data_IF_168257122556
#
_entry.id   IF_168257122556
#
_cell.length_a   1.000
_cell.length_b   1.000
_cell.length_c   1.000
_cell.angle_alpha   90.00
_cell.angle_beta   90.00
_cell.angle_gamma   90.00
#
_symmetry.space_group_name_H-M   'P 1'
#
loop_
_entity.id
_entity.type
_entity.pdbx_description
1 polymer ?
#
# COMPACT_ATOMS: atom_id res chain seq x y z
N UNK A 1 9.62 -15.11 -1.49
CA UNK A 1 9.71 -13.70 -0.68
C UNK A 1 9.11 -13.67 0.39
N UNK A 2 9.64 -12.48 1.23
CA UNK A 2 8.93 -13.03 2.24
C UNK A 2 8.36 -11.31 2.66
N UNK A 3 6.94 -12.02 3.55
CA UNK A 3 6.08 -10.75 3.55
C UNK A 3 6.87 -9.58 4.22
N UNK A 4 6.26 -8.10 3.76
CA UNK A 4 6.68 -7.22 3.95
C UNK A 4 5.68 -6.29 4.48
N UNK A 5 5.76 -5.68 5.55
CA UNK A 5 4.48 -4.85 6.26
C UNK A 5 4.68 -3.44 6.71
N UNK A 6 3.85 -2.56 6.30
CA UNK A 6 3.43 -0.51 6.34
C UNK A 6 3.13 -0.70 7.25
N UNK A 7 2.82 0.12 8.28
CA UNK A 7 1.65 1.00 8.86
C UNK A 7 1.75 2.30 8.09
N UNK A 8 0.52 2.84 7.82
CA UNK A 8 0.17 4.17 6.68
C UNK A 8 -0.12 5.28 7.86
N UNK A 9 -0.39 5.14 8.63
CA UNK A 9 -0.42 5.75 10.16
C UNK A 9 0.60 6.16 10.81
N UNK A 10 1.10 7.87 11.33
CA UNK A 10 1.82 8.15 11.84
C UNK A 10 1.77 8.43 13.29
N UNK A 11 0.66 8.10 13.34
CA UNK A 11 -0.01 8.35 15.12
C UNK A 11 -1.05 7.66 15.28
N UNK A 12 -1.86 6.84 14.82
CA UNK A 12 -2.52 6.17 15.26
C UNK A 12 -2.29 4.95 15.51
N UNK A 13 -3.72 4.63 16.35
CA UNK A 13 -3.60 2.43 16.53
C UNK A 13 -4.14 2.02 15.68
N UNK A 14 -5.50 2.46 15.23
CA UNK A 14 -5.91 1.71 13.86
C UNK A 14 -5.76 2.10 12.88
N UNK A 15 -4.93 1.74 12.27
CA UNK A 15 -4.30 2.45 10.71
C UNK A 15 -4.19 1.28 9.67
N UNK A 16 -4.56 1.68 8.66
CA UNK A 16 -4.15 1.02 6.93
C UNK A 16 -2.75 0.27 6.80
N UNK A 17 -2.98 -0.80 6.31
CA UNK A 17 -1.02 -1.64 6.14
C UNK A 17 -1.47 -1.43 4.55
N UNK A 18 0.18 -1.45 4.37
CA UNK A 18 0.73 -2.25 3.30
C UNK A 18 1.19 -3.56 3.39
N UNK A 19 0.66 -4.54 3.05
CA UNK A 19 1.36 -5.82 3.05
C UNK A 19 1.55 -6.14 1.54
N UNK A 20 3.07 -6.53 1.60
CA UNK A 20 3.59 -7.58 0.06
C UNK A 20 3.88 -8.77 0.57
N UNK A 21 3.23 -9.88 -0.14
CA UNK A 21 3.47 -11.12 0.04
C UNK A 21 3.65 -11.86 -1.80
N UNK A 22 3.93 -12.46 -1.50
CA UNK A 22 4.02 -13.90 -3.08
C UNK A 22 2.92 -13.76 -3.75
N UNK A 23 1.59 -13.54 -3.50
CA UNK A 23 0.49 -13.45 -3.14
C UNK A 23 -0.35 -12.41 -3.82
N UNK A 24 0.03 -11.13 -3.83
CA UNK A 24 0.03 -10.09 -3.56
C UNK A 24 0.08 -9.05 -3.05
N UNK A 25 -0.51 -7.51 -3.05
CA UNK A 25 -0.26 -6.75 -1.91
C UNK A 25 -1.67 -6.62 -1.40
N UNK A 26 -1.72 -6.14 -0.12
CA UNK A 26 -3.08 -5.81 0.21
C UNK A 26 -3.29 -4.16 0.74
N UNK A 27 -3.74 -3.33 1.06
CA UNK A 27 -3.73 -2.23 1.52
C UNK A 27 -5.07 -1.55 2.22
N UNK A 28 -4.93 -1.72 3.65
CA UNK A 28 -6.36 -1.23 4.22
C UNK A 28 -6.03 -1.95 5.91
N UNK A 29 -7.41 -1.98 5.95
CA UNK A 29 -7.84 -2.05 7.43
C UNK A 29 -8.85 -3.09 7.94
N UNK A 30 -8.96 -4.50 7.63
CA UNK A 30 -10.04 -4.39 8.85
C UNK A 30 -10.75 -5.28 7.41
N UNK A 31 -12.21 -4.64 7.05
CA UNK A 31 -12.71 -5.18 5.91
C UNK A 31 -12.53 -4.15 4.68
N UNK A 32 -12.23 -3.11 5.40
CA UNK A 32 -11.68 -1.80 4.39
C UNK A 32 -10.64 -2.34 3.78
N UNK A 33 -10.32 -3.33 3.24
CA UNK A 33 -8.65 -4.52 2.57
C UNK A 33 -8.82 -3.86 0.67
N UNK A 34 -8.19 -3.57 -0.04
CA UNK A 34 -7.82 -3.60 -0.95
C UNK A 34 -6.82 -4.58 -1.72
N UNK A 35 -6.92 -5.25 -2.63
CA UNK A 35 -6.18 -6.50 -2.88
C UNK A 35 -5.93 -5.91 -4.61
N UNK A 36 -4.91 -5.78 -4.77
CA UNK A 36 -3.37 -5.93 -6.15
C UNK A 36 -3.11 -6.88 -6.05
N UNK A 37 -2.79 -7.21 -7.40
CA UNK A 37 -1.58 -8.14 -8.13
C UNK A 37 -0.52 -7.20 -8.22
N UNK A 38 0.50 -8.04 -8.43
CA UNK A 38 2.21 -7.73 -8.18
C UNK A 38 1.99 -6.33 -9.46
N UNK A 39 1.85 -6.90 -10.65
CA UNK A 39 1.37 -5.93 -11.60
C UNK A 39 1.20 -4.50 -11.20
N UNK A 40 -0.06 -4.84 -10.46
CA UNK A 40 -0.54 -3.47 -10.20
C UNK A 40 -0.23 -2.45 -9.07
N UNK A 41 0.39 -2.87 -8.02
CA UNK A 41 1.32 -2.68 -7.52
C UNK A 41 2.49 -1.78 -8.08
N UNK A 42 3.32 -2.47 -8.46
CA UNK A 42 3.83 -1.95 -9.71
C UNK A 42 3.57 -0.83 -10.59
N UNK A 43 2.56 -0.62 -10.83
CA UNK A 43 1.94 0.32 -11.89
C UNK A 43 2.02 1.48 -10.72
N UNK A 44 1.09 1.18 -9.85
CA UNK A 44 1.35 2.28 -8.80
C UNK A 44 2.44 3.02 -8.78
N UNK A 45 3.53 2.17 -7.91
CA UNK A 45 4.60 2.52 -7.19
C UNK A 45 5.70 3.58 -8.93
N UNK A 46 5.06 3.22 -10.35
CA UNK A 46 5.87 3.81 -11.19
C UNK A 46 4.60 4.81 -11.29
N UNK A 47 3.60 5.53 -10.75
CA UNK A 47 3.02 6.61 -10.98
C UNK A 47 3.80 7.64 -10.02
N UNK A 48 3.82 7.34 -8.26
CA UNK A 48 4.49 7.65 -7.80
C UNK A 48 5.75 8.52 -7.76
N UNK A 49 6.75 7.03 -8.54
CA UNK A 49 8.33 7.39 -9.21
C UNK A 49 7.84 8.59 -9.79
N UNK A 50 7.07 9.02 -10.90
CA UNK A 50 6.85 9.42 -12.27
C UNK A 50 6.42 11.23 -11.37
N UNK A 51 5.91 11.04 -10.40
CA UNK A 51 5.17 12.16 -9.68
C UNK A 51 3.76 12.44 -10.71
N UNK A 52 3.27 11.48 -11.04
CA UNK A 52 1.86 11.05 -11.21
C UNK A 52 1.08 11.35 -10.07
N UNK A 53 1.01 10.73 -8.99
CA UNK A 53 0.72 10.21 -7.69
C UNK A 53 1.62 10.62 -6.94
N UNK A 54 1.34 11.85 -5.91
CA UNK A 54 2.16 12.38 -5.16
C UNK A 54 1.20 12.93 -3.42
N UNK A 55 1.95 13.66 -2.94
CA UNK A 55 1.58 13.79 -1.48
C UNK A 55 0.23 15.05 -1.72
N UNK A 56 -0.59 14.50 -0.87
CA UNK A 56 -1.87 15.59 -0.42
C UNK A 56 -1.75 16.81 0.14
N UNK A 57 -2.01 18.39 0.47
CA UNK A 57 -1.75 18.65 1.49
C UNK A 57 -2.91 18.45 2.17
N UNK A 58 -2.31 17.98 3.48
CA UNK A 58 -3.14 17.52 4.66
C UNK A 58 -3.22 19.00 5.89
#
# INVERSE_FOLDING_TARGET
MEPVKFTLCPACIECPEVEITNQGVSIGEGVNTARLSHAEWNELVRLVRNGELSEVAV
#
